data_IF_023512781736
#
_entry.id   IF_023512781736
#
_cell.length_a   1.000
_cell.length_b   1.000
_cell.length_c   1.000
_cell.angle_alpha   90.00
_cell.angle_beta   90.00
_cell.angle_gamma   90.00
#
_symmetry.space_group_name_H-M   'P 1'
#
loop_
_entity.id
_entity.type
_entity.pdbx_description
1 polymer ?
#
# COMPACT_ATOMS: atom_id res chain seq x y z
N UNK A 1 -56.87 6.59 -1.66
CA UNK A 1 -56.42 6.62 -3.02
C UNK A 1 -55.22 6.74 -3.37
N UNK A 2 -53.93 7.08 -3.78
CA UNK A 2 -53.47 6.74 -4.97
C UNK A 2 -53.09 8.34 -5.97
N UNK A 3 -52.31 8.25 -6.24
CA UNK A 3 -51.04 8.26 -7.02
C UNK A 3 -50.48 9.06 -7.91
N UNK A 4 -48.72 9.44 -7.76
CA UNK A 4 -48.42 9.37 -8.84
C UNK A 4 -48.36 10.76 -10.05
N UNK A 5 -47.46 11.17 -10.08
CA UNK A 5 -46.74 11.92 -10.90
C UNK A 5 -45.24 12.90 -11.10
N UNK A 6 -43.99 12.15 -10.67
CA UNK A 6 -43.51 12.13 -11.50
C UNK A 6 -42.57 12.85 -12.89
N UNK A 7 -41.99 13.17 -12.50
CA UNK A 7 -40.82 13.34 -13.66
C UNK A 7 -41.32 14.58 -14.28
N UNK A 8 -40.51 15.71 -14.18
CA UNK A 8 -39.58 16.53 -14.88
C UNK A 8 -38.39 16.55 -14.43
N UNK A 9 -37.28 15.78 -15.21
CA UNK A 9 -35.76 16.43 -15.55
C UNK A 9 -34.78 17.69 -14.75
N UNK A 10 -34.15 16.79 -13.88
CA UNK A 10 -32.44 16.36 -14.10
C UNK A 10 -31.94 17.69 -14.59
N UNK A 11 -30.23 17.72 -14.16
CA UNK A 11 -29.55 18.68 -13.41
C UNK A 11 -29.48 19.81 -12.82
N UNK A 12 -29.31 19.10 -11.24
CA UNK A 12 -27.65 19.47 -11.18
C UNK A 12 -27.54 17.99 -9.87
N UNK A 13 -26.84 17.00 -10.52
CA UNK A 13 -26.47 15.90 -10.04
C UNK A 13 -24.56 16.03 -10.01
N UNK A 14 -24.00 16.12 -8.93
CA UNK A 14 -22.45 15.96 -8.76
C UNK A 14 -21.55 17.25 -8.71
N UNK A 15 -21.48 18.19 -7.97
CA UNK A 15 -20.17 18.53 -7.97
C UNK A 15 -20.30 19.75 -6.47
N UNK A 16 -18.92 19.00 -5.76
CA UNK A 16 -18.43 18.65 -4.38
C UNK A 16 -19.61 18.45 -3.16
N UNK A 17 -19.21 17.35 -3.21
CA UNK A 17 -18.78 16.62 -1.44
C UNK A 17 -17.76 15.41 -1.59
N UNK A 18 -16.48 16.17 -2.20
CA UNK A 18 -15.42 15.74 -1.56
C UNK A 18 -14.93 16.69 -1.02
N UNK A 19 -14.72 17.81 -0.01
CA UNK A 19 -14.66 18.30 1.06
C UNK A 19 -13.66 17.47 2.00
N UNK A 20 -12.68 17.14 2.37
CA UNK A 20 -11.53 17.01 3.29
C UNK A 20 -11.70 15.31 3.44
N UNK A 21 -11.62 14.63 2.38
CA UNK A 21 -11.22 13.31 3.37
C UNK A 21 -9.16 13.67 4.35
N UNK A 22 -9.41 13.76 5.35
CA UNK A 22 -8.35 14.18 6.53
C UNK A 22 -8.53 12.46 6.53
N UNK A 23 -7.46 12.23 5.71
CA UNK A 23 -5.97 10.94 6.51
C UNK A 23 -5.17 11.98 7.05
N UNK A 24 -6.05 12.16 8.38
CA UNK A 24 -5.43 12.72 9.60
C UNK A 24 -4.56 11.41 10.25
N UNK A 25 -3.48 10.94 9.27
CA UNK A 25 -2.50 10.01 9.64
C UNK A 25 -1.67 11.18 10.71
N UNK A 26 -1.97 10.43 12.08
CA UNK A 26 -0.72 10.70 12.68
C UNK A 26 0.74 10.49 12.38
N UNK A 27 1.01 10.70 11.55
CA UNK A 27 2.18 11.00 10.59
C UNK A 27 3.43 11.57 11.38
N UNK A 28 2.68 12.35 12.13
CA UNK A 28 3.75 13.45 13.01
C UNK A 28 4.82 12.67 14.09
N UNK A 29 3.58 11.35 14.63
CA UNK A 29 4.27 10.69 15.57
C UNK A 29 5.20 9.68 15.10
N UNK A 30 4.67 9.41 14.07
CA UNK A 30 5.79 8.20 13.80
C UNK A 30 6.84 8.33 12.71
N UNK A 31 6.58 9.78 11.99
CA UNK A 31 8.09 10.24 11.43
C UNK A 31 8.62 10.92 13.12
N UNK A 32 8.13 11.39 13.96
CA UNK A 32 9.09 11.88 15.11
C UNK A 32 9.86 10.40 15.92
N UNK A 33 9.34 8.87 15.85
CA UNK A 33 9.73 8.45 16.49
C UNK A 33 10.35 7.25 16.19
N UNK A 34 10.06 7.44 14.43
CA UNK A 34 10.75 6.26 13.68
C UNK A 34 11.59 6.95 12.51
N UNK A 35 11.41 8.09 12.06
CA UNK A 35 11.61 8.70 10.87
C UNK A 35 13.13 8.27 10.54
N UNK A 36 13.71 8.23 9.23
CA UNK A 36 14.98 7.93 8.52
C UNK A 36 16.03 9.12 9.00
N UNK A 37 15.42 10.08 9.41
CA UNK A 37 16.69 11.12 9.45
C UNK A 37 16.91 11.29 11.03
N UNK A 38 16.20 10.52 12.09
CA UNK A 38 16.43 10.38 13.45
C UNK A 38 16.94 9.21 14.02
N UNK A 39 16.75 7.98 13.13
CA UNK A 39 16.45 6.79 13.67
C UNK A 39 17.45 5.74 12.69
N UNK A 40 18.41 6.52 12.13
CA UNK A 40 19.37 5.69 11.10
C UNK A 40 19.76 4.48 11.36
N UNK A 41 20.00 4.26 12.96
CA UNK A 41 20.64 3.37 13.78
C UNK A 41 19.69 2.08 13.39
N UNK A 42 18.84 2.48 13.41
CA UNK A 42 17.71 1.11 13.26
C UNK A 42 17.48 0.36 12.73
N UNK A 43 16.83 -1.02 12.44
CA UNK A 43 17.24 -1.82 11.55
C UNK A 43 15.89 -1.65 10.13
N UNK A 44 15.17 -0.59 10.75
CA UNK A 44 14.56 0.05 9.53
C UNK A 44 13.70 1.39 10.61
N UNK A 45 13.35 2.03 9.35
CA UNK A 45 13.02 3.81 9.78
C UNK A 45 11.73 4.41 8.40
N UNK A 46 10.54 4.91 8.73
CA UNK A 46 9.99 5.48 8.15
C UNK A 46 10.55 6.94 7.69
N UNK A 47 10.03 6.63 6.27
CA UNK A 47 10.57 7.15 4.60
C UNK A 47 9.50 8.62 4.66
N UNK A 48 8.46 8.42 4.43
CA UNK A 48 7.42 8.85 4.58
C UNK A 48 5.90 8.00 4.22
N UNK A 49 4.82 8.66 3.55
CA UNK A 49 3.21 8.12 3.02
C UNK A 49 2.94 8.77 2.04
N UNK A 50 2.09 8.17 1.01
CA UNK A 50 1.73 8.59 -0.45
C UNK A 50 0.12 7.87 -0.17
N UNK A 51 -0.92 9.02 -0.40
CA UNK A 51 -2.06 8.84 -0.57
C UNK A 51 -2.27 8.51 -2.67
N UNK A 52 -3.22 7.39 -2.96
CA UNK A 52 -3.40 7.28 -4.40
C UNK A 52 -4.89 7.75 -4.40
N UNK A 53 -5.63 8.48 -4.65
CA UNK A 53 -6.97 8.63 -4.01
C UNK A 53 -7.76 8.16 -5.22
N UNK A 54 -7.46 8.24 -6.47
CA UNK A 54 -7.47 7.84 -7.72
C UNK A 54 -7.26 6.16 -7.88
N UNK A 55 -6.58 5.46 -6.83
CA UNK A 55 -6.15 4.21 -6.95
C UNK A 55 -6.87 3.42 -5.64
N UNK A 56 -7.77 4.06 -5.13
CA UNK A 56 -8.16 3.61 -3.87
C UNK A 56 -6.82 3.07 -2.71
N UNK A 57 -5.64 3.41 -2.20
CA UNK A 57 -4.75 2.70 -1.86
C UNK A 57 -3.61 3.76 -1.03
N UNK A 58 -3.20 3.79 0.05
CA UNK A 58 -2.32 4.35 0.55
C UNK A 58 -0.85 3.57 0.93
N UNK A 59 -0.03 4.27 0.50
CA UNK A 59 1.75 3.46 0.92
C UNK A 59 2.31 3.96 2.28
N UNK A 60 2.66 3.09 3.10
CA UNK A 60 3.43 3.92 4.06
C UNK A 60 5.09 3.33 3.69
N UNK A 61 5.97 4.19 3.33
CA UNK A 61 7.40 3.64 2.89
C UNK A 61 8.20 3.59 3.68
N UNK A 62 9.60 2.77 3.90
CA UNK A 62 9.88 2.27 5.05
C UNK A 62 11.79 1.96 4.18
N UNK A 63 12.51 2.09 5.01
CA UNK A 63 14.01 2.09 4.34
C UNK A 63 14.05 0.95 5.57
N UNK A 64 15.13 -0.19 4.83
CA UNK A 64 15.35 -1.49 6.00
C UNK A 64 16.57 -0.95 5.62
N UNK A 65 17.46 -1.34 6.83
CA UNK A 65 18.73 -1.65 7.23
C UNK A 65 19.27 -2.94 7.60
N UNK A 66 19.45 -3.64 6.04
CA UNK A 66 19.94 -4.95 5.83
C UNK A 66 21.13 -5.49 6.46
N UNK A 67 21.97 -4.28 6.65
CA UNK A 67 23.36 -5.04 7.42
C UNK A 67 22.96 -5.26 8.97
N UNK A 68 21.88 -5.09 9.56
CA UNK A 68 21.50 -5.21 10.59
C UNK A 68 20.58 -6.06 10.88
N UNK A 69 20.23 -6.51 9.60
CA UNK A 69 18.67 -7.64 9.80
C UNK A 69 19.36 -9.06 9.91
N UNK A 70 20.41 -9.14 8.92
CA UNK A 70 21.23 -10.28 7.82
C UNK A 70 21.73 -10.93 8.70
N UNK A 71 21.37 -12.33 8.58
CA UNK A 71 22.41 -13.36 9.00
C UNK A 71 22.80 -14.14 7.80
N UNK A 72 24.02 -14.22 7.21
CA UNK A 72 24.58 -15.06 6.05
C UNK A 72 24.04 -15.81 5.45
N UNK A 73 22.83 -16.77 6.74
CA UNK A 73 22.38 -17.82 5.72
C UNK A 73 20.94 -17.59 5.53
N UNK A 74 20.26 -16.67 5.33
CA UNK A 74 18.83 -16.16 5.21
C UNK A 74 18.83 -15.48 4.00
N UNK A 75 17.94 -15.16 3.11
CA UNK A 75 17.59 -15.18 1.98
C UNK A 75 16.93 -13.52 1.96
N UNK A 76 17.40 -12.74 1.21
CA UNK A 76 17.23 -11.61 1.34
C UNK A 76 15.49 -11.18 1.47
N UNK A 77 15.72 -11.58 0.17
CA UNK A 77 14.13 -11.65 0.03
C UNK A 77 12.85 -11.76 1.39
N UNK A 78 13.01 -12.87 1.65
CA UNK A 78 12.69 -13.48 2.62
C UNK A 78 12.55 -12.58 4.13
N UNK A 79 13.53 -11.86 4.25
CA UNK A 79 13.81 -11.22 5.18
C UNK A 79 13.18 -9.55 4.99
N UNK A 80 13.15 -9.07 3.60
CA UNK A 80 12.38 -7.89 3.45
C UNK A 80 10.77 -8.29 3.84
N UNK A 81 10.29 -9.50 2.99
CA UNK A 81 9.14 -10.06 3.05
C UNK A 81 8.67 -10.00 4.49
N UNK A 82 9.31 -10.72 5.65
CA UNK A 82 9.21 -11.02 6.80
C UNK A 82 9.21 -9.82 7.85
N UNK A 83 9.76 -8.66 7.27
CA UNK A 83 9.64 -7.56 8.03
C UNK A 83 8.90 -6.60 7.68
N UNK A 84 8.48 -6.44 6.23
CA UNK A 84 6.72 -5.85 5.24
C UNK A 84 5.65 -6.25 6.08
N UNK A 85 5.75 -7.53 6.70
CA UNK A 85 4.46 -7.99 7.14
C UNK A 85 4.39 -7.90 8.61
N UNK A 86 5.45 -7.59 9.22
CA UNK A 86 4.98 -7.14 10.48
C UNK A 86 5.12 -5.56 10.64
N UNK A 87 5.72 -4.73 9.94
CA UNK A 87 5.27 -3.48 9.65
C UNK A 87 3.55 -3.61 9.01
N UNK A 88 2.93 -4.61 8.24
CA UNK A 88 1.66 -4.22 7.46
C UNK A 88 0.40 -4.40 8.68
N UNK A 89 1.14 -5.50 9.80
CA UNK A 89 -0.09 -6.14 11.40
C UNK A 89 -0.03 -4.77 11.75
N UNK A 90 1.19 -3.63 12.11
CA UNK A 90 1.42 -2.89 13.01
C UNK A 90 0.94 -1.48 12.39
N UNK A 91 0.93 -1.60 11.20
CA UNK A 91 0.52 -0.41 10.75
C UNK A 91 -0.94 0.13 9.62
N UNK A 92 -1.06 -0.78 9.58
CA UNK A 92 -2.51 -1.42 8.77
C UNK A 92 -3.64 -2.20 9.39
N UNK A 93 -4.73 -1.41 9.35
CA UNK A 93 -6.47 -1.87 9.70
C UNK A 93 -5.97 -3.70 9.13
N UNK A 94 -5.68 -3.80 7.59
CA UNK A 94 -6.11 -4.46 7.21
C UNK A 94 -5.10 -5.89 7.95
N UNK A 95 -4.06 -5.35 7.79
CA UNK A 95 -3.11 -6.13 8.27
C UNK A 95 -3.09 -6.64 9.63
N UNK A 96 -3.55 -5.85 10.70
CA UNK A 96 -4.29 -6.33 11.52
C UNK A 96 -5.22 -7.21 11.79
N UNK A 97 -6.59 -6.85 10.74
CA UNK A 97 -7.46 -7.83 10.77
C UNK A 97 -7.33 -9.53 10.42
N UNK A 98 -5.99 -9.13 9.29
CA UNK A 98 -5.48 -10.66 8.54
C UNK A 98 -4.86 -11.50 9.83
N UNK A 99 -4.04 -10.51 10.88
CA UNK A 99 -3.41 -11.31 11.52
C UNK A 99 -4.24 -11.28 12.93
N UNK A 100 -5.51 -10.89 13.33
CA UNK A 100 -6.84 -10.98 14.23
C UNK A 100 -5.79 -10.39 15.60
N UNK A 101 -5.36 -9.05 15.80
CA UNK A 101 -5.21 -8.62 16.78
C UNK A 101 -5.23 -7.68 17.06
N UNK A 102 -5.55 -6.85 18.46
CA UNK A 102 -6.56 -6.12 19.16
C UNK A 102 -6.40 -4.83 18.78
N UNK A 103 -7.37 -3.52 18.87
CA UNK A 103 -7.40 -2.73 18.68
C UNK A 103 -6.47 -1.79 19.38
N UNK A 104 -6.63 -2.13 21.11
CA UNK A 104 -5.45 -1.46 21.79
C UNK A 104 -4.03 -1.13 21.82
N UNK A 105 -3.58 -2.99 21.01
CA UNK A 105 -1.75 -3.42 21.13
C UNK A 105 -1.67 -2.53 19.97
N UNK A 106 -1.65 -1.33 19.77
CA UNK A 106 -1.02 -0.74 18.55
C UNK A 106 -1.19 0.77 18.37
N UNK A 107 -0.06 1.23 18.87
CA UNK A 107 0.08 3.41 18.92
C UNK A 107 0.12 3.33 17.89
N UNK A 108 0.53 3.21 16.56
CA UNK A 108 0.43 3.85 15.64
C UNK A 108 -0.27 3.36 14.54
N UNK A 109 -1.05 2.40 14.62
CA UNK A 109 -2.50 2.43 13.42
C UNK A 109 -2.73 3.43 12.67
N UNK A 110 -2.43 3.41 11.41
CA UNK A 110 -3.41 4.12 10.23
C UNK A 110 -5.10 4.22 10.29
N UNK A 111 -6.09 4.60 10.81
CA UNK A 111 -7.49 4.59 10.62
C UNK A 111 -7.97 5.56 9.45
N UNK A 112 -7.97 4.96 8.30
CA UNK A 112 -8.70 5.47 7.00
C UNK A 112 -10.59 5.40 7.78
N UNK A 113 -10.15 6.72 7.51
CA UNK A 113 -12.13 7.05 7.80
C UNK A 113 -13.03 6.11 6.72
N UNK A 114 -12.57 6.49 5.81
CA UNK A 114 -13.06 5.29 4.49
C UNK A 114 -12.60 4.15 4.25
N UNK A 115 -13.22 3.50 4.17
CA UNK A 115 -13.09 1.46 4.78
C UNK A 115 -13.00 1.10 3.34
N UNK A 116 -12.44 2.29 2.15
CA UNK A 116 -12.22 1.56 0.51
C UNK A 116 -10.74 2.18 0.21
N UNK A 117 -9.83 2.84 1.28
CA UNK A 117 -8.38 2.72 1.03
C UNK A 117 -7.40 2.13 1.84
N UNK A 118 -6.84 1.15 0.76
CA UNK A 118 -6.33 -0.30 1.21
C UNK A 118 -4.18 0.49 2.08
N UNK A 119 -3.95 0.10 2.79
CA UNK A 119 -2.77 0.48 2.95
C UNK A 119 -1.74 -0.80 2.85
N UNK A 120 -0.58 0.01 2.07
CA UNK A 120 0.53 -0.84 1.55
C UNK A 120 1.38 -0.56 2.71
N UNK A 121 2.73 -1.32 2.57
CA UNK A 121 3.78 -1.22 3.45
C UNK A 121 4.89 -1.31 1.94
N UNK A 122 5.51 0.27 1.56
CA UNK A 122 6.63 0.18 0.61
C UNK A 122 8.09 0.07 1.64
N UNK A 123 8.84 -1.20 0.58
CA UNK A 123 10.11 -1.44 1.38
C UNK A 123 11.16 -0.86 0.50
N UNK A 124 12.06 -0.13 0.85
CA UNK A 124 13.32 0.39 0.21
C UNK A 124 14.73 -0.20 0.77
N UNK A 125 15.50 -0.97 0.28
CA UNK A 125 16.63 -1.60 0.85
C UNK A 125 17.78 -1.59 0.13
N UNK A 126 18.99 -1.68 0.81
CA UNK A 126 20.26 -2.05 0.13
C UNK A 126 21.16 -2.79 1.25
N UNK A 127 21.74 -3.62 0.48
CA UNK A 127 22.60 -4.89 0.77
C UNK A 127 23.60 -5.16 -0.05
N UNK A 128 24.81 -4.97 0.67
CA UNK A 128 26.26 -5.73 -0.65
C UNK A 128 26.27 -4.47 -1.54
N UNK A 129 25.80 -3.68 -1.58
CA UNK A 129 25.86 -3.16 -3.36
C UNK A 129 24.57 -3.13 -4.08
N UNK A 130 23.76 -4.21 -3.81
CA UNK A 130 22.48 -4.24 -4.41
C UNK A 130 21.07 -3.42 -3.36
N UNK A 131 20.31 -3.09 -4.52
CA UNK A 131 19.16 -2.18 -4.09
C UNK A 131 17.88 -3.47 -4.07
N UNK A 132 16.77 -3.28 -3.52
CA UNK A 132 15.68 -4.41 -3.31
C UNK A 132 14.60 -3.05 -2.95
N UNK A 133 13.66 -3.19 -4.21
CA UNK A 133 12.67 -2.43 -4.27
C UNK A 133 10.97 -2.93 -4.00
N UNK A 134 10.23 -3.50 -3.02
CA UNK A 134 9.43 -3.98 -2.59
C UNK A 134 8.11 -3.33 -2.06
N UNK A 135 6.84 -4.16 -1.90
CA UNK A 135 5.68 -3.49 -1.19
C UNK A 135 4.77 -5.01 -0.97
N UNK A 136 3.94 -4.86 0.31
CA UNK A 136 3.60 -6.07 0.40
C UNK A 136 1.94 -5.64 1.18
N UNK A 137 1.14 -6.13 0.98
CA UNK A 137 -0.44 -5.41 1.03
C UNK A 137 -0.85 -6.99 1.54
N UNK A 138 -2.37 -6.48 2.04
CA UNK A 138 -3.27 -7.29 1.97
C UNK A 138 -4.29 -7.64 1.08
N UNK A 139 -4.03 -9.19 0.42
CA UNK A 139 -5.30 -9.18 -1.22
C UNK A 139 -6.72 -8.63 -0.89
N UNK A 140 -7.52 -8.44 -1.79
CA UNK A 140 -8.35 -8.57 -1.48
C UNK A 140 -9.83 -9.41 -1.79
N UNK A 141 -9.15 -10.45 -2.25
CA UNK A 141 -10.45 -12.02 -2.65
C UNK A 141 -10.29 -13.22 -1.53
N UNK A 142 -11.08 -13.49 -1.07
CA UNK A 142 -11.01 -14.60 -0.32
C UNK A 142 -10.89 -15.83 -0.55
N UNK A 143 -9.91 -16.59 0.21
CA UNK A 143 -9.29 -16.25 1.59
C UNK A 143 -8.60 -15.39 1.40
N UNK A 144 -8.44 -14.09 2.27
CA UNK A 144 -7.52 -12.91 2.52
C UNK A 144 -5.97 -13.33 2.57
N UNK A 145 -5.29 -12.73 1.57
CA UNK A 145 -4.14 -13.17 1.05
C UNK A 145 -2.95 -12.45 1.75
N UNK A 146 -1.83 -12.61 1.99
CA UNK A 146 -0.67 -11.32 1.83
C UNK A 146 -0.39 -11.19 0.20
N UNK A 147 -0.16 -10.32 -0.20
CA UNK A 147 0.33 -10.18 -1.55
C UNK A 147 1.42 -9.28 -1.59
N UNK A 148 2.54 -9.56 -2.12
CA UNK A 148 4.04 -9.07 -2.14
C UNK A 148 4.91 -9.04 -3.63
N UNK A 149 5.79 -7.74 -3.55
CA UNK A 149 6.73 -8.06 -5.22
C UNK A 149 7.37 -6.95 -4.30
N UNK A 150 8.96 -7.79 -4.32
CA UNK A 150 10.32 -7.71 -4.13
C UNK A 150 11.34 -7.50 -5.49
N UNK A 151 12.28 -6.76 -6.30
CA UNK A 151 12.50 -6.49 -7.11
C UNK A 151 13.74 -6.21 -6.74
N UNK A 152 14.99 -7.14 -7.14
CA UNK A 152 16.71 -6.77 -6.89
C UNK A 152 16.94 -5.84 -7.90
N UNK A 153 17.79 -4.50 -7.97
CA UNK A 153 17.78 -3.81 -9.05
C UNK A 153 16.72 -3.66 -9.71
N UNK A 154 16.19 -3.24 -9.51
CA UNK A 154 14.61 -2.88 -11.12
C UNK A 154 15.35 -1.77 -11.72
N UNK A 155 15.51 -1.79 -13.01
CA UNK A 155 15.71 -1.01 -13.91
C UNK A 155 14.41 0.42 -14.01
N UNK A 156 14.41 1.63 -14.16
CA UNK A 156 13.70 2.36 -13.99
C UNK A 156 12.27 2.68 -12.68
N UNK A 157 12.59 1.99 -12.02
CA UNK A 157 11.64 1.95 -10.34
C UNK A 157 13.06 2.22 -9.37
N UNK A 158 12.32 3.65 -8.89
CA UNK A 158 13.24 4.05 -7.51
C UNK A 158 12.88 4.33 -6.51
N UNK A 159 11.67 3.82 -6.41
CA UNK A 159 10.91 3.93 -5.41
C UNK A 159 9.96 2.69 -5.07
N UNK A 160 9.43 2.27 -3.82
CA UNK A 160 8.13 1.49 -3.90
C UNK A 160 6.43 1.43 -4.29
N UNK A 161 6.74 3.33 -4.53
CA UNK A 161 5.57 3.62 -5.12
C UNK A 161 5.46 4.02 -7.26
N UNK A 162 6.91 3.82 -7.40
CA UNK A 162 6.92 3.72 -8.58
C UNK A 162 6.40 2.08 -9.27
N UNK A 163 7.11 0.85 -8.08
CA UNK A 163 7.41 -0.52 -8.06
C UNK A 163 5.62 -0.90 -8.57
N UNK A 164 4.57 -0.20 -7.69
CA UNK A 164 3.10 -0.04 -7.55
C UNK A 164 2.90 0.28 -8.97
N UNK A 165 3.08 1.83 -8.94
CA UNK A 165 2.36 2.33 -10.57
C UNK A 165 2.91 1.46 -11.42
N UNK A 166 4.10 1.24 -12.18
CA UNK A 166 5.05 0.21 -12.86
C UNK A 166 4.01 -0.36 -14.18
N UNK A 167 3.18 -0.87 -13.12
CA UNK A 167 1.99 -1.75 -14.55
C UNK A 167 1.07 -1.34 -14.94
N UNK A 168 0.11 -0.07 -13.63
CA UNK A 168 -0.71 0.55 -14.69
C UNK A 168 -0.41 1.75 -15.21
N UNK A 169 1.02 2.08 -15.31
CA UNK A 169 1.27 3.35 -15.77
C UNK A 169 2.35 2.72 -17.51
N UNK A 170 2.66 1.36 -17.01
CA UNK A 170 3.39 0.40 -18.72
C UNK A 170 1.76 0.62 -19.57
N UNK A 171 0.46 0.03 -18.98
CA UNK A 171 -0.56 -0.44 -19.63
C UNK A 171 -1.09 1.14 -20.19
N UNK A 172 -1.35 2.35 -19.08
CA UNK A 172 -1.28 3.83 -19.68
C UNK A 172 -0.69 4.28 -20.82
N UNK A 173 1.04 3.68 -21.34
CA UNK A 173 1.45 3.83 -22.63
C UNK A 173 1.21 3.09 -23.62
N UNK A 174 0.94 1.72 -23.33
CA UNK A 174 0.81 1.04 -24.52
C UNK A 174 -0.58 0.79 -24.76
N UNK A 175 -1.56 1.11 -23.97
CA UNK A 175 -2.96 0.80 -24.76
C UNK A 175 -4.11 2.37 -24.16
N UNK A 176 -5.33 2.74 -25.32
CA UNK A 176 -5.69 3.36 -24.42
C UNK A 176 -6.81 3.22 -23.80
N UNK A 177 -6.90 3.83 -22.75
CA UNK A 177 -7.81 3.49 -21.71
C UNK A 177 -9.19 3.74 -21.52
N UNK A 178 -9.80 4.52 -22.50
CA UNK A 178 -10.97 4.88 -23.28
C UNK A 178 -11.40 3.70 -24.08
N UNK A 179 -10.72 2.39 -24.21
CA UNK A 179 -11.32 1.45 -25.00
C UNK A 179 -10.95 -0.08 -23.87
N UNK A 180 -11.02 0.13 -22.37
CA UNK A 180 -10.98 -0.57 -21.67
C UNK A 180 -12.24 -0.63 -20.71
N UNK A 181 -12.96 -1.98 -20.12
CA UNK A 181 -13.68 -1.97 -19.07
C UNK A 181 -12.80 -1.58 -17.50
N UNK A 182 -13.71 -0.53 -16.68
CA UNK A 182 -12.94 -0.92 -15.86
C UNK A 182 -12.71 -1.79 -15.06
N UNK A 183 -13.23 -2.94 -15.06
CA UNK A 183 -13.06 -4.17 -14.85
C UNK A 183 -11.53 -4.66 -15.44
N UNK A 184 -11.13 -4.47 -16.35
CA UNK A 184 -10.21 -4.51 -16.92
C UNK A 184 -8.85 -3.44 -16.17
N UNK A 185 -9.29 -2.06 -16.51
CA UNK A 185 -8.32 -1.37 -15.67
C UNK A 185 -8.04 -1.58 -13.86
N UNK A 186 -8.94 -1.81 -13.69
CA UNK A 186 -8.97 -2.66 -11.91
C UNK A 186 -8.43 -3.74 -12.13
N UNK A 187 -8.13 -4.77 -13.13
CA UNK A 187 -7.44 -5.55 -12.77
C UNK A 187 -5.45 -5.61 -12.80
N UNK A 188 -5.70 -4.57 -13.96
CA UNK A 188 -4.30 -4.23 -13.97
C UNK A 188 -3.54 -3.10 -13.47
N UNK A 189 -4.50 -2.45 -12.60
CA UNK A 189 -4.13 -1.42 -11.62
C UNK A 189 -4.15 -0.97 -10.84
N UNK A 190 -5.30 -2.37 -9.93
CA UNK A 190 -5.63 -3.49 -8.47
C UNK A 190 -4.32 -4.03 -8.85
N UNK A 191 -3.02 -3.80 -7.85
CA UNK A 191 -2.15 -4.75 -7.96
C UNK A 191 -2.17 -5.81 -7.93
N UNK A 192 -3.13 -6.54 -8.41
CA UNK A 192 -3.08 -8.48 -8.14
C UNK A 192 -2.16 -8.78 -8.74
N UNK A 193 -0.42 -9.30 -8.01
CA UNK A 193 0.39 -10.01 -8.83
C UNK A 193 1.16 -11.15 -7.29
N UNK A 194 1.04 -12.07 -7.44
CA UNK A 194 1.75 -13.77 -7.12
C UNK A 194 1.00 -13.63 -5.63
N UNK A 195 -0.03 -14.35 -5.36
CA UNK A 195 -0.51 -14.44 -4.17
C UNK A 195 0.33 -15.99 -3.45
N UNK A 196 1.15 -15.73 -2.62
CA UNK A 196 1.53 -16.86 -1.81
C UNK A 196 0.87 -17.07 -0.98
N UNK A 197 -0.27 -18.26 -1.07
CA UNK A 197 -1.19 -18.86 -0.14
C UNK A 197 -0.51 -19.54 0.75
N UNK A 198 -0.59 -19.08 2.82
CA UNK A 198 -0.41 -20.18 3.27
C UNK A 198 -1.24 -21.38 3.86
N UNK A 199 -1.38 -22.20 3.37
CA UNK A 199 -2.61 -23.29 3.90
C UNK A 199 -1.75 -23.66 5.41
#
# INVERSE_FOLDING_TARGET
MHYLNLAFFLLIYSSSCFSDTFVELKQEQIIKDLSCNQHSDKPYCFLNSKLFKENGFMILNWQLNLDQVMNEKVDIEEVIYGVSVRLLATFSREGKEYYKLEEDDLKYLVRNQNKNINTMIGTLSKYKGDIYVGFTKVGFKSPRSITYKIIKNPKGINSPDDLVLSSCHKLKLDVDFSKLSDEIINSVCYFGVQEKVWN
#
